data_IF_570348151025
#
_entry.id   IF_570348151025
#
_cell.length_a   1.000
_cell.length_b   1.000
_cell.length_c   1.000
_cell.angle_alpha   90.00
_cell.angle_beta   90.00
_cell.angle_gamma   90.00
#
_symmetry.space_group_name_H-M   'P 1'
#
loop_
_entity.id
_entity.type
_entity.pdbx_description
1 polymer ?
#
# COMPACT_ATOMS: atom_id res chain seq x y z
N UNK A 1 -18.57 -4.49 7.02
CA UNK A 1 -18.94 -3.60 6.36
C UNK A 1 -17.70 -3.25 6.06
N UNK A 2 -17.17 -3.51 4.73
CA UNK A 2 -16.09 -3.12 4.61
C UNK A 2 -15.81 -1.46 4.31
N UNK A 3 -15.76 -0.42 5.71
CA UNK A 3 -15.57 1.12 5.74
C UNK A 3 -13.66 1.26 5.30
N UNK A 4 -13.97 1.13 3.92
CA UNK A 4 -12.86 2.46 3.13
C UNK A 4 -13.98 3.74 3.73
N UNK A 5 -12.58 4.34 4.46
CA UNK A 5 -13.06 5.54 4.85
C UNK A 5 -12.91 5.56 6.21
N UNK A 6 -12.18 5.26 7.51
CA UNK A 6 -11.61 6.25 8.27
C UNK A 6 -9.82 6.68 7.78
N UNK A 7 -9.55 6.38 6.52
CA UNK A 7 -8.56 7.30 6.23
C UNK A 7 -9.56 8.63 4.94
N UNK A 8 -9.90 7.94 4.06
CA UNK A 8 -10.97 9.53 3.21
C UNK A 8 -11.45 10.41 3.95
N UNK A 9 -12.64 10.26 4.82
CA UNK A 9 -13.06 11.45 5.80
C UNK A 9 -11.54 12.57 6.78
N UNK A 10 -10.60 11.65 6.36
CA UNK A 10 -8.91 12.56 6.21
C UNK A 10 -8.26 12.17 5.42
N UNK A 11 -8.27 11.70 4.50
CA UNK A 11 -7.40 11.20 2.81
C UNK A 11 -6.58 9.83 3.24
N UNK A 12 -7.13 9.30 1.86
CA UNK A 12 -7.77 8.03 1.46
C UNK A 12 -6.87 6.02 1.96
N UNK A 13 -7.33 5.47 2.17
CA UNK A 13 -7.92 4.21 2.01
C UNK A 13 -8.72 3.46 1.22
N UNK A 14 -8.46 2.41 0.11
CA UNK A 14 -7.91 1.34 0.28
C UNK A 14 -7.85 0.97 -1.47
N UNK A 15 -6.52 -0.27 -1.42
CA UNK A 15 -5.53 -1.18 -2.90
C UNK A 15 -5.50 0.08 -3.34
N UNK A 16 -4.79 0.65 -3.74
CA UNK A 16 -3.83 1.67 -4.10
C UNK A 16 -3.16 1.18 -5.13
N UNK A 17 -3.06 2.04 -6.81
CA UNK A 17 -1.79 1.46 -7.82
C UNK A 17 -1.08 2.90 -8.15
N UNK A 18 -0.03 3.41 -8.21
CA UNK A 18 0.39 4.24 -8.31
C UNK A 18 1.74 4.11 -9.80
N UNK A 19 1.22 5.22 -10.46
CA UNK A 19 2.18 5.47 -11.91
C UNK A 19 3.18 6.81 -11.25
N UNK A 20 4.29 6.46 -11.59
CA UNK A 20 5.52 7.24 -11.32
C UNK A 20 5.76 8.11 -12.79
N UNK A 21 5.32 9.15 -12.95
CA UNK A 21 5.41 9.75 -13.83
C UNK A 21 7.20 10.91 -13.66
N UNK A 22 7.86 11.32 -14.29
CA UNK A 22 8.71 12.02 -14.02
C UNK A 22 9.11 13.13 -15.31
N UNK A 23 8.65 14.24 -14.99
CA UNK A 23 8.68 15.50 -15.46
C UNK A 23 9.04 16.62 -14.74
N UNK A 24 10.05 17.08 -14.98
CA UNK A 24 11.03 17.76 -14.20
C UNK A 24 10.65 19.43 -14.27
N UNK A 25 10.76 19.99 -13.95
CA UNK A 25 11.00 21.56 -13.77
C UNK A 25 11.48 22.17 -12.79
N UNK A 26 11.82 23.27 -13.22
CA UNK A 26 12.80 24.10 -11.70
C UNK A 26 12.33 25.65 -11.28
N UNK A 27 11.75 25.51 -10.46
CA UNK A 27 11.75 26.63 -9.31
C UNK A 27 12.57 26.98 -8.07
N UNK A 28 13.37 27.82 -7.52
CA UNK A 28 14.04 27.65 -6.49
C UNK A 28 13.52 28.67 -5.67
N UNK A 29 13.72 27.84 -4.06
CA UNK A 29 13.85 29.13 -2.92
C UNK A 29 15.05 28.53 -1.86
N UNK A 30 16.43 29.19 -1.84
CA UNK A 30 16.75 29.05 -1.06
C UNK A 30 17.29 29.17 0.25
N UNK A 31 17.99 27.59 0.79
CA UNK A 31 18.33 28.14 2.54
C UNK A 31 19.50 27.12 2.36
N UNK A 32 20.62 27.44 3.14
CA UNK A 32 21.91 27.20 2.97
C UNK A 32 22.82 26.06 4.16
N UNK A 33 22.45 24.40 3.92
CA UNK A 33 23.30 23.83 4.67
C UNK A 33 24.32 23.05 3.42
N UNK A 34 25.61 23.10 4.01
CA UNK A 34 26.81 22.25 2.72
C UNK A 34 27.01 20.60 3.72
N UNK A 35 27.17 19.83 2.63
CA UNK A 35 27.74 18.16 3.03
C UNK A 35 26.52 17.50 3.60
N UNK A 36 25.57 17.41 2.79
CA UNK A 36 24.68 16.67 2.46
C UNK A 36 24.10 16.13 1.00
N UNK A 37 24.74 15.31 0.28
CA UNK A 37 24.53 14.91 -1.06
C UNK A 37 24.11 14.12 -1.45
N UNK A 38 22.65 13.95 -0.36
CA UNK A 38 21.88 12.62 -0.58
C UNK A 38 20.72 13.03 -1.69
N UNK A 39 21.10 12.22 -2.61
CA UNK A 39 20.06 13.20 -4.08
C UNK A 39 18.75 13.24 -3.68
N UNK A 40 18.27 14.87 -3.17
CA UNK A 40 16.94 15.06 -3.11
C UNK A 40 16.04 15.00 -5.09
N UNK A 41 15.96 13.69 -5.17
CA UNK A 41 14.79 13.00 -5.89
C UNK A 41 13.25 13.59 -5.12
N UNK A 42 12.83 14.54 -5.39
CA UNK A 42 11.46 14.74 -5.56
C UNK A 42 11.12 13.79 -5.99
N UNK A 43 10.49 13.04 -5.64
CA UNK A 43 9.17 11.96 -6.20
C UNK A 43 7.81 12.80 -5.74
N UNK A 44 6.72 12.48 -7.18
CA UNK A 44 5.72 13.17 -7.23
C UNK A 44 4.75 11.58 -6.87
N UNK A 45 3.61 11.75 -5.82
CA UNK A 45 2.70 10.55 -5.49
C UNK A 45 1.47 10.53 -6.20
N UNK A 46 1.06 10.37 -6.99
CA UNK A 46 -0.52 10.36 -7.75
C UNK A 46 -1.40 9.00 -6.78
N UNK A 47 -2.41 9.40 -6.09
CA UNK A 47 -3.23 8.38 -5.28
C UNK A 47 -4.38 8.16 -5.76
N UNK A 48 -4.39 7.14 -6.18
CA UNK A 48 -6.09 6.14 -6.99
C UNK A 48 -6.83 5.40 -5.65
N UNK A 49 -7.65 5.28 -5.25
CA UNK A 49 -8.39 4.92 -4.56
C UNK A 49 -9.73 3.97 -4.86
N UNK A 50 -9.49 3.10 -4.16
CA UNK A 50 -10.79 2.03 -5.06
C UNK A 50 -11.53 1.62 -3.97
N UNK A 51 -12.88 1.44 -4.28
CA UNK A 51 -14.32 0.74 -3.00
C UNK A 51 -13.55 -0.66 -3.55
N UNK A 52 -13.41 -1.43 -2.22
CA UNK A 52 -13.34 -3.10 -1.77
C UNK A 52 -14.66 -3.31 -1.86
N UNK A 53 -15.73 -3.08 -2.18
CA UNK A 53 -17.13 -3.25 -2.25
C UNK A 53 -17.21 -4.01 -3.68
N UNK A 54 -17.83 -5.36 -3.51
CA UNK A 54 -18.55 -6.41 -4.65
C UNK A 54 -18.50 -5.23 -5.94
N UNK A 55 -20.12 -4.23 -5.49
CA UNK A 55 -20.48 -3.50 -6.95
C UNK A 55 -19.01 -2.79 -7.47
N UNK A 56 -18.55 -2.42 -7.18
CA UNK A 56 -17.49 -1.82 -8.05
C UNK A 56 -16.28 -2.90 -8.48
N UNK A 57 -16.52 -4.30 -8.47
CA UNK A 57 -15.52 -5.33 -9.16
C UNK A 57 -15.47 -4.89 -10.41
N UNK A 58 -16.11 -3.70 -11.34
CA UNK A 58 -16.12 -3.94 -12.52
C UNK A 58 -15.31 -2.69 -13.22
N UNK A 59 -15.06 -1.55 -11.86
CA UNK A 59 -15.02 -0.45 -12.17
C UNK A 59 -13.13 -0.40 -11.78
N UNK A 60 -13.02 -1.01 -10.65
CA UNK A 60 -11.63 -0.85 -9.85
C UNK A 60 -10.49 -1.31 -10.92
N UNK A 61 -11.10 -1.97 -12.12
CA UNK A 61 -10.07 -2.64 -12.85
C UNK A 61 -9.39 -1.22 -13.72
N UNK A 62 -10.87 -0.42 -13.77
CA UNK A 62 -10.25 0.87 -14.76
C UNK A 62 -8.97 1.63 -14.10
N UNK A 63 -8.72 1.58 -13.01
CA UNK A 63 -7.54 2.08 -12.34
C UNK A 63 -6.43 2.19 -12.08
N UNK A 64 -6.26 0.18 -12.52
CA UNK A 64 -4.91 -0.26 -12.71
C UNK A 64 -3.96 -0.06 -13.44
N UNK A 65 -4.08 0.82 -15.11
CA UNK A 65 -3.19 0.95 -15.75
C UNK A 65 -2.47 1.71 -15.22
N UNK A 66 -0.85 1.95 -15.90
CA UNK A 66 0.79 2.07 -15.87
C UNK A 66 0.91 2.26 -14.73
N UNK A 67 0.36 1.53 -13.18
CA UNK A 67 0.81 1.32 -12.10
C UNK A 67 2.46 0.60 -12.24
N UNK A 68 2.73 1.30 -11.16
CA UNK A 68 4.60 0.85 -10.26
C UNK A 68 5.21 0.34 -9.23
N UNK A 69 3.79 0.73 -8.60
CA UNK A 69 3.59 -0.21 -6.99
C UNK A 69 2.11 -0.09 -6.48
N UNK A 70 1.87 -1.18 -5.83
CA UNK A 70 0.30 -1.40 -4.68
C UNK A 70 0.60 -1.38 -3.46
N UNK A 71 -0.25 -0.58 -2.89
CA UNK A 71 -0.41 -1.23 -1.35
C UNK A 71 -1.68 -2.31 -1.51
N UNK A 72 -2.01 -3.31 -0.57
CA UNK A 72 -2.88 -4.09 -0.32
C UNK A 72 -3.24 -4.36 1.30
N UNK A 73 -4.90 -3.49 1.16
CA UNK A 73 -4.67 -3.34 2.78
C UNK A 73 -5.87 -4.19 3.18
N UNK A 74 -5.53 -4.62 4.54
CA UNK A 74 -6.75 -5.61 5.29
C UNK A 74 -6.87 -4.66 6.81
N UNK A 75 -6.99 -5.01 8.12
CA UNK A 75 -7.57 -3.82 8.86
C UNK A 75 -7.50 -4.80 10.14
N UNK A 76 -6.35 -5.11 11.10
CA UNK A 76 -5.97 -5.42 12.54
C UNK A 76 -7.55 -5.82 13.61
N UNK A 77 -8.35 -5.16 13.22
CA UNK A 77 -9.32 -5.26 14.22
C UNK A 77 -10.38 -6.14 13.26
N UNK A 78 -10.07 -6.75 12.07
CA UNK A 78 -11.42 -7.51 11.12
C UNK A 78 -10.05 -8.53 10.71
N UNK A 79 -10.00 -10.19 10.83
CA UNK A 79 -9.39 -11.18 10.90
C UNK A 79 -9.95 -11.43 8.81
N UNK A 80 -10.97 -11.70 8.79
CA UNK A 80 -11.78 -11.48 7.44
C UNK A 80 -11.25 -11.05 6.65
N UNK A 81 -10.54 -9.48 7.18
CA UNK A 81 -10.09 -8.50 5.60
C UNK A 81 -8.39 -9.16 5.57
N UNK A 82 -8.01 -10.37 6.26
CA UNK A 82 -6.40 -10.98 5.95
C UNK A 82 -6.76 -11.80 4.91
N UNK A 83 -8.56 -12.79 5.52
CA UNK A 83 -8.16 -14.18 4.61
C UNK A 83 -9.00 -13.30 3.17
N UNK A 84 -9.43 -12.50 2.77
CA UNK A 84 -9.79 -11.68 1.63
C UNK A 84 -8.20 -11.60 0.89
N UNK A 85 -7.20 -11.24 1.69
CA UNK A 85 -5.82 -11.02 0.49
C UNK A 85 -5.61 -11.87 -0.40
N UNK A 86 -5.28 -13.67 0.22
CA UNK A 86 -4.60 -14.51 -1.09
C UNK A 86 -6.37 -14.75 -1.73
N UNK A 87 -7.18 -14.81 -1.17
CA UNK A 87 -8.61 -15.62 -2.23
C UNK A 87 -9.30 -14.33 -2.91
N UNK A 88 -9.25 -13.01 -3.08
CA UNK A 88 -10.17 -11.82 -4.04
C UNK A 88 -8.97 -11.37 -4.46
N UNK A 89 -7.95 -10.01 -3.59
CA UNK A 89 -7.03 -9.03 -3.60
C UNK A 89 -5.53 -9.52 -4.41
N UNK A 90 -5.23 -10.46 -4.17
CA UNK A 90 -3.77 -10.96 -4.43
C UNK A 90 -4.47 -11.89 -6.14
N UNK A 91 -5.50 -12.30 -6.91
CA UNK A 91 -5.65 -12.97 -7.97
C UNK A 91 -6.41 -11.74 -8.52
N UNK A 92 -6.77 -10.56 -7.99
CA UNK A 92 -7.70 -9.77 -8.86
C UNK A 92 -5.90 -8.85 -9.27
N UNK A 93 -5.61 -8.17 -8.05
CA UNK A 93 -3.98 -7.53 -8.58
C UNK A 93 -2.85 -8.33 -9.54
N UNK A 94 -2.90 -9.62 -9.40
CA UNK A 94 -2.02 -10.13 -10.43
C UNK A 94 -2.22 -10.44 -11.77
N UNK A 95 -3.55 -10.40 -11.94
CA UNK A 95 -3.85 -10.61 -13.50
C UNK A 95 -4.25 -9.14 -14.28
N UNK A 96 -4.61 -7.63 -13.53
CA UNK A 96 -4.63 -6.61 -14.14
C UNK A 96 -3.31 -5.73 -13.72
N UNK A 97 -2.39 -6.78 -12.41
CA UNK A 97 -1.15 -5.57 -12.65
C UNK A 97 0.06 -6.93 -12.48
N UNK A 98 0.23 -7.75 -13.41
CA UNK A 98 1.26 -8.98 -12.85
C UNK A 98 2.42 -8.53 -12.84
N UNK A 99 3.10 -7.65 -13.31
CA UNK A 99 4.40 -7.10 -12.86
C UNK A 99 4.72 -6.12 -12.06
N UNK A 100 3.96 -5.55 -10.68
CA UNK A 100 3.99 -4.09 -9.98
C UNK A 100 4.55 -5.05 -8.52
N UNK A 101 4.41 -4.44 -7.91
CA UNK A 101 5.49 -4.92 -6.25
C UNK A 101 4.24 -4.59 -5.31
N UNK A 102 3.77 -5.11 -4.67
CA UNK A 102 2.96 -5.27 -3.90
C UNK A 102 3.23 -4.78 -2.39
N UNK A 103 2.94 -3.68 -1.49
CA UNK A 103 3.31 -4.01 -0.27
C UNK A 103 1.98 -4.33 0.20
N UNK A 104 1.67 -5.15 1.62
CA UNK A 104 0.45 -5.85 2.29
C UNK A 104 0.79 -4.73 3.53
N UNK A 105 -0.54 -4.05 3.96
CA UNK A 105 -0.45 -2.74 5.06
C UNK A 105 -1.88 -3.51 5.86
N UNK A 106 -1.75 -3.73 6.69
CA UNK A 106 -2.16 -4.13 8.14
C UNK A 106 -2.67 -2.50 9.34
N UNK A 107 -4.03 -2.10 8.26
CA UNK A 107 -3.78 -0.97 9.23
C UNK A 107 -5.56 -1.00 10.39
N UNK A 108 -5.67 0.27 11.10
CA UNK A 108 -6.17 0.53 12.57
C UNK A 108 -5.30 -0.50 13.56
N UNK A 109 -3.56 -0.29 13.36
CA UNK A 109 -2.81 -0.78 14.40
C UNK A 109 -3.16 -0.38 15.61
N UNK A 110 -3.82 1.06 16.14
CA UNK A 110 -4.25 1.12 17.59
C UNK A 110 -5.51 0.14 18.05
N UNK A 111 -6.49 -0.37 17.33
CA UNK A 111 -7.15 -1.02 17.57
C UNK A 111 -6.62 -2.56 18.12
N UNK A 112 -5.08 -2.97 17.67
CA UNK A 112 -4.68 -4.21 18.53
C UNK A 112 -5.37 -4.64 19.99
N UNK A 113 -4.56 -3.56 20.56
CA UNK A 113 -4.64 -2.91 21.73
C UNK A 113 -6.26 -3.08 22.65
N UNK A 114 -6.94 -2.25 21.80
CA UNK A 114 -8.51 -1.45 22.10
C UNK A 114 -9.06 -2.65 22.89
N UNK A 115 -9.54 -2.42 24.04
CA UNK A 115 -10.45 -3.51 24.79
C UNK A 115 -12.06 -3.88 23.91
N UNK A 116 -12.45 -2.95 23.51
CA UNK A 116 -13.74 -2.89 22.66
C UNK A 116 -13.49 -3.82 21.35
N UNK A 117 -12.48 -3.50 20.71
CA UNK A 117 -12.25 -4.45 19.44
C UNK A 117 -12.02 -6.20 19.75
N UNK A 118 -11.34 -5.58 21.03
CA UNK A 118 -11.15 -7.38 21.70
C UNK A 118 -12.54 -8.01 22.07
N UNK A 119 -13.02 -7.35 22.70
CA UNK A 119 -14.96 -8.05 23.34
C UNK A 119 -15.43 -8.39 22.14
N UNK A 120 -15.50 -7.27 20.89
CA UNK A 120 -16.55 -7.53 20.02
C UNK A 120 -16.22 -8.56 19.35
N UNK A 121 -14.84 -9.03 19.03
CA UNK A 121 -13.72 -10.08 18.24
C UNK A 121 -14.61 -11.12 19.21
N UNK A 122 -14.00 -11.15 20.12
CA UNK A 122 -14.15 -12.61 21.49
C UNK A 122 -15.68 -12.75 20.91
N UNK A 123 -16.98 -12.06 20.88
CA UNK A 123 -18.13 -12.45 20.53
C UNK A 123 -18.38 -13.98 19.19
N UNK A 124 -17.09 -13.06 18.33
CA UNK A 124 -17.04 -14.02 17.23
C UNK A 124 -16.08 -14.97 16.97
N UNK A 125 -15.73 -15.32 18.17
CA UNK A 125 -14.44 -16.46 18.36
C UNK A 125 -13.06 -15.73 17.77
N UNK A 126 -12.64 -14.72 17.35
CA UNK A 126 -11.88 -14.29 16.44
C UNK A 126 -11.00 -13.19 17.49
N UNK A 127 -9.56 -12.69 17.49
CA UNK A 127 -8.81 -12.17 17.69
C UNK A 127 -7.93 -10.99 17.19
N UNK A 128 -7.40 -9.88 17.38
CA UNK A 128 -7.05 -9.13 16.35
C UNK A 128 -6.03 -9.70 16.09
N UNK A 129 -5.64 -8.87 14.70
CA UNK A 129 -4.53 -10.14 14.09
C UNK A 129 -3.06 -9.56 14.29
N UNK A 130 -1.91 -10.46 14.32
CA UNK A 130 -0.97 -10.21 14.94
C UNK A 130 0.00 -10.19 13.62
N UNK A 131 1.35 -9.16 14.18
CA UNK A 131 2.55 -8.69 13.74
C UNK A 131 2.87 -10.22 12.58
N UNK A 132 2.84 -10.86 13.05
CA UNK A 132 3.56 -12.52 12.56
C UNK A 132 2.31 -13.02 11.36
N UNK A 133 0.88 -13.07 11.22
CA UNK A 133 0.12 -13.44 10.48
C UNK A 133 0.37 -12.58 9.17
N UNK A 134 0.51 -11.19 9.63
CA UNK A 134 0.72 -10.24 8.73
C UNK A 134 2.00 -10.14 7.71
N UNK A 135 2.82 -10.92 8.63
CA UNK A 135 4.32 -11.03 7.95
C UNK A 135 4.42 -12.34 6.72
N UNK A 136 3.37 -13.41 7.20
CA UNK A 136 3.21 -14.51 6.95
C UNK A 136 2.51 -14.85 5.83
N UNK A 137 1.53 -13.65 5.93
CA UNK A 137 0.65 -13.54 4.34
C UNK A 137 1.74 -12.70 3.66
N UNK A 138 2.16 -11.57 3.64
CA UNK A 138 3.22 -10.76 2.76
C UNK A 138 3.79 -12.03 1.90
N UNK A 139 4.33 -12.65 2.75
CA UNK A 139 5.32 -13.98 2.03
C UNK A 139 4.36 -15.07 1.46
N UNK A 140 3.20 -15.28 1.51
CA UNK A 140 2.40 -16.38 0.87
C UNK A 140 2.01 -15.57 -0.04
N UNK A 141 1.79 -14.61 -0.12
CA UNK A 141 1.43 -13.59 -1.58
C UNK A 141 2.33 -12.98 -2.64
N UNK A 142 3.66 -13.29 -1.89
CA UNK A 142 5.35 -12.34 -2.50
C UNK A 142 5.29 -10.96 -2.73
N UNK A 143 4.46 -10.03 -1.58
CA UNK A 143 4.72 -9.09 -1.08
C UNK A 143 6.10 -8.72 -0.88
N UNK A 144 6.81 -7.79 -1.87
CA UNK A 144 7.86 -6.79 -1.41
C UNK A 144 8.08 -6.34 0.09
N UNK A 145 6.84 -6.25 0.97
CA UNK A 145 7.20 -5.88 2.17
C UNK A 145 5.63 -5.78 2.67
N UNK A 146 5.83 -6.28 4.23
CA UNK A 146 4.98 -5.70 5.42
C UNK A 146 4.79 -4.86 5.99
N UNK A 147 3.82 -3.71 6.22
CA UNK A 147 3.74 -2.93 7.32
C UNK A 147 2.83 -2.59 7.90
N UNK A 148 2.64 -2.44 9.20
CA UNK A 148 1.51 -1.96 9.88
C UNK A 148 1.39 -0.32 10.31
N UNK A 149 0.11 0.39 10.20
CA UNK A 149 -0.20 1.65 10.45
C UNK A 149 -1.44 2.35 10.91
N UNK A 150 -1.77 3.08 11.88
CA UNK A 150 -3.23 3.91 12.14
C UNK A 150 -3.11 5.19 11.53
N UNK A 151 -4.05 5.48 10.80
CA UNK A 151 -3.88 6.97 10.36
C UNK A 151 -4.87 8.11 11.68
N UNK A 152 -5.63 7.55 12.81
CA UNK A 152 -5.83 8.05 13.66
C UNK A 152 -4.85 8.19 14.57
N UNK A 153 -3.52 7.75 14.94
CA UNK A 153 -2.24 8.37 15.75
C UNK A 153 -1.56 8.54 14.76
N UNK A 154 -1.46 8.81 13.66
CA UNK A 154 -0.39 8.71 11.99
C UNK A 154 0.67 7.83 12.56
N UNK A 155 0.90 6.58 13.75
CA UNK A 155 1.91 5.78 13.37
C UNK A 155 2.32 4.90 12.17
N UNK A 156 3.11 4.51 12.28
CA UNK A 156 3.51 3.76 10.06
C UNK A 156 3.02 4.25 9.35
N UNK A 157 2.87 5.77 9.49
CA UNK A 157 1.91 5.94 8.23
C UNK A 157 2.84 6.46 7.15
N UNK A 158 3.80 7.09 7.65
CA UNK A 158 5.15 7.27 6.54
C UNK A 158 5.91 6.63 5.93
N UNK A 159 6.41 5.41 6.95
CA UNK A 159 7.03 4.36 6.72
C UNK A 159 6.74 3.76 5.42
N UNK A 160 4.91 3.20 6.00
CA UNK A 160 4.38 2.93 4.34
C UNK A 160 4.77 3.54 2.86
N UNK A 161 4.60 4.84 3.01
CA UNK A 161 4.81 5.42 1.68
C UNK A 161 6.43 5.74 1.13
N UNK A 162 7.07 5.74 2.25
CA UNK A 162 8.40 5.31 2.36
C UNK A 162 8.58 4.06 1.35
N UNK A 163 8.03 2.98 2.03
CA UNK A 163 8.52 1.34 0.92
C UNK A 163 7.80 1.46 -0.16
N UNK A 164 6.96 2.01 -0.07
CA UNK A 164 6.20 2.01 -1.69
C UNK A 164 6.98 2.75 -2.89
N UNK A 165 7.79 3.81 -2.01
CA UNK A 165 8.43 4.89 -2.81
C UNK A 165 9.52 4.07 -3.21
N UNK A 166 10.48 3.32 -2.40
CA UNK A 166 11.14 2.02 -2.62
C UNK A 166 11.13 1.37 -3.49
N UNK A 167 9.61 0.42 -3.37
CA UNK A 167 9.36 -0.72 -4.27
C UNK A 167 9.42 -0.17 -5.91
N UNK A 168 8.61 1.07 -5.83
CA UNK A 168 8.55 1.57 -6.82
C UNK A 168 9.94 1.79 -8.17
N UNK A 169 10.90 2.70 -7.29
CA UNK A 169 11.96 2.97 -7.42
C UNK A 169 12.87 2.40 -8.04
N UNK A 170 12.74 0.54 -7.37
CA UNK A 170 13.28 -0.37 -7.55
C UNK A 170 12.75 -1.54 -9.03
N UNK A 171 11.95 -1.71 -8.59
CA UNK A 171 11.42 -2.05 -10.07
C UNK A 171 11.28 -1.64 -11.78
N UNK A 172 11.26 -0.39 -11.24
CA UNK A 172 11.75 0.92 -12.75
C UNK A 172 13.38 1.10 -12.94
N UNK A 173 14.31 0.60 -11.84
CA UNK A 173 15.57 0.22 -12.25
C UNK A 173 15.58 -1.05 -13.11
N UNK A 174 14.99 -2.34 -12.68
CA UNK A 174 14.83 -3.31 -13.44
C UNK A 174 14.47 -3.29 -14.49
N UNK A 175 12.85 -2.52 -14.99
CA UNK A 175 12.64 -2.73 -16.21
C UNK A 175 13.71 -1.53 -17.16
N UNK A 176 14.95 -0.80 -16.79
CA UNK A 176 15.79 -0.28 -17.65
C UNK A 176 17.22 -1.03 -18.35
N UNK A 177 17.01 -2.33 -17.79
CA UNK A 177 17.92 -2.86 -18.21
C UNK A 177 17.88 -4.25 -19.38
N UNK A 178 16.83 -4.21 -19.54
CA UNK A 178 16.72 -5.06 -21.24
C UNK A 178 16.52 -4.43 -22.29
N UNK A 179 17.05 -2.76 -22.81
CA UNK A 179 17.02 -1.51 -23.69
C UNK A 179 18.51 -1.38 -24.23
N UNK A 180 19.25 -2.40 -24.52
CA UNK A 180 20.41 -2.35 -25.05
C UNK A 180 20.22 -3.37 -26.95
N UNK A 181 19.37 -2.48 -27.46
CA UNK A 181 19.45 -2.72 -29.14
C UNK A 181 21.03 -2.00 -29.68
N UNK A 182 21.89 -3.15 -29.57
CA UNK A 182 23.03 -2.59 -30.45
C UNK A 182 22.76 -2.91 -32.14
N UNK A 183 22.61 -1.99 -32.99
CA UNK A 183 22.62 -2.23 -34.28
C UNK A 183 23.72 -0.75 -34.59
#
# INVERSE_FOLDING_TARGET
MFSVFSFLMQYSFEIFAFHLRSSGHFVELLLYRPWVLQHICKVELALWDTAGQEDYDRLRPLFYPDTDVILMCFSIDSPDSLENIPEKWTPEVKHFCPNVPIILVGNKKDLRNDEHTRRELAKMKQEPVKPEEGRDMANRIGAFGYMECSAKTKDGVREVFEMATRAALQARRGKKKSGCLVL
#
